data_IF_868741302159
#
_entry.id   IF_868741302159
#
_cell.length_a   1.000
_cell.length_b   1.000
_cell.length_c   1.000
_cell.angle_alpha   90.00
_cell.angle_beta   90.00
_cell.angle_gamma   90.00
#
_symmetry.space_group_name_H-M   'P 1'
#
loop_
_entity.id
_entity.type
_entity.pdbx_description
1 polymer ?
#
# COMPACT_ATOMS: atom_id res chain seq x y z
N UNK A 1 9.81 7.58 12.72
CA UNK A 1 10.39 6.15 12.40
C UNK A 1 9.91 5.98 11.16
N UNK A 2 10.86 6.36 9.74
CA UNK A 2 9.87 5.92 8.42
C UNK A 2 9.95 4.54 7.72
N UNK A 3 10.95 4.07 8.41
CA UNK A 3 11.86 3.08 7.64
C UNK A 3 10.87 1.69 8.77
N UNK A 4 10.77 1.82 9.70
CA UNK A 4 9.36 0.95 10.41
C UNK A 4 8.37 0.73 9.52
N UNK A 5 7.61 1.87 9.48
CA UNK A 5 6.52 2.28 8.60
C UNK A 5 6.57 1.57 6.83
N UNK A 6 7.72 1.52 6.59
CA UNK A 6 8.16 1.27 5.30
C UNK A 6 7.96 -0.85 5.32
N UNK A 7 8.63 -1.26 6.31
CA UNK A 7 8.85 -2.83 6.21
C UNK A 7 7.67 -3.13 6.79
N UNK A 8 6.74 -2.43 7.45
CA UNK A 8 5.00 -2.71 8.34
C UNK A 8 5.00 -2.73 6.87
N UNK A 9 4.21 -1.85 6.24
CA UNK A 9 3.08 -2.05 5.52
C UNK A 9 4.07 -3.02 3.68
N UNK A 10 5.22 -3.47 3.61
CA UNK A 10 5.67 -4.57 2.63
C UNK A 10 5.39 -5.79 3.39
N UNK A 11 5.68 -6.01 4.88
CA UNK A 11 5.24 -6.92 5.32
C UNK A 11 3.53 -7.50 5.39
N UNK A 12 2.66 -6.47 5.61
CA UNK A 12 1.31 -6.64 5.29
C UNK A 12 0.80 -6.74 3.12
N UNK A 13 1.40 -6.26 2.72
CA UNK A 13 0.76 -6.39 0.96
C UNK A 13 2.15 -7.71 0.83
N UNK A 14 3.01 -8.37 1.31
CA UNK A 14 4.03 -9.50 0.75
C UNK A 14 2.99 -10.43 0.01
N UNK A 15 1.87 -11.13 0.19
CA UNK A 15 1.39 -12.26 -0.96
C UNK A 15 0.96 -10.64 -2.09
N UNK A 16 1.24 -9.78 -2.07
CA UNK A 16 0.37 -9.09 -3.59
C UNK A 16 2.04 -8.57 -4.16
N UNK A 17 2.89 -8.67 -3.42
CA UNK A 17 4.22 -8.43 -3.91
C UNK A 17 5.43 -9.15 -4.57
N UNK A 18 4.67 -10.53 -3.82
CA UNK A 18 5.17 -11.57 -4.49
C UNK A 18 4.99 -11.79 -6.17
N UNK A 19 6.08 -11.92 -6.91
CA UNK A 19 6.56 -11.61 -8.51
C UNK A 19 5.76 -10.49 -9.36
N UNK A 20 5.46 -9.17 -8.47
CA UNK A 20 5.31 -8.12 -9.26
C UNK A 20 6.44 -6.93 -9.05
N UNK A 21 6.30 -6.09 -9.77
CA UNK A 21 7.69 -4.92 -9.79
C UNK A 21 6.50 -4.02 -9.43
N UNK A 22 6.78 -3.41 -8.56
CA UNK A 22 6.14 -2.10 -7.34
C UNK A 22 7.14 -0.86 -7.52
N UNK A 23 6.47 0.03 -7.37
CA UNK A 23 6.84 1.32 -6.91
C UNK A 23 6.49 1.36 -5.79
N UNK A 24 7.53 2.32 -4.75
CA UNK A 24 7.54 2.61 -3.43
C UNK A 24 7.74 4.04 -3.23
N UNK A 25 6.33 4.54 -3.45
CA UNK A 25 6.44 6.34 -2.95
C UNK A 25 6.22 6.33 -1.24
N UNK A 26 7.04 7.51 -1.21
CA UNK A 26 7.70 7.79 0.31
C UNK A 26 7.92 9.32 -0.01
N UNK A 27 7.71 10.09 0.97
CA UNK A 27 8.13 11.52 1.18
C UNK A 27 9.59 11.63 2.17
N UNK A 28 9.93 10.34 2.22
CA UNK A 28 11.57 10.17 2.92
C UNK A 28 12.53 10.21 1.91
N UNK A 29 13.37 11.27 2.16
CA UNK A 29 14.72 10.92 1.33
C UNK A 29 15.61 9.96 1.64
N UNK A 30 15.36 9.52 3.36
CA UNK A 30 16.56 8.52 3.81
C UNK A 30 16.03 7.44 3.31
N UNK A 31 14.84 7.36 3.01
CA UNK A 31 15.03 5.69 2.74
C UNK A 31 15.20 5.45 0.82
N UNK A 32 14.88 6.30 0.33
CA UNK A 32 15.71 6.32 -0.94
C UNK A 32 17.34 6.12 -0.86
N UNK A 33 17.85 6.62 0.09
CA UNK A 33 19.28 6.00 0.17
C UNK A 33 19.60 4.59 0.83
N UNK A 34 18.36 4.46 1.98
CA UNK A 34 18.74 3.44 2.72
C UNK A 34 19.18 2.15 2.26
N UNK A 35 19.47 1.49 0.79
CA UNK A 35 19.61 0.56 0.22
C UNK A 35 21.10 0.80 -0.38
N UNK A 36 21.78 1.97 -0.42
CA UNK A 36 23.04 2.30 -0.55
C UNK A 36 23.84 2.87 0.68
N UNK A 37 23.67 3.16 1.79
CA UNK A 37 24.32 3.44 2.85
C UNK A 37 25.27 2.12 3.37
N UNK A 38 25.96 2.10 3.82
CA UNK A 38 26.91 1.02 4.72
C UNK A 38 26.58 2.01 6.05
N UNK A 39 25.41 0.30 7.04
CA UNK A 39 25.43 1.36 7.66
C UNK A 39 25.70 0.62 9.10
N UNK A 40 25.92 1.61 10.10
CA UNK A 40 26.27 1.99 10.83
C UNK A 40 25.57 1.37 12.39
N UNK A 41 24.55 1.10 12.30
CA UNK A 41 23.86 0.69 13.00
C UNK A 41 23.03 0.05 12.87
N UNK A 42 22.99 -1.42 13.96
CA UNK A 42 22.39 -2.56 14.02
C UNK A 42 20.76 -2.85 13.74
N UNK A 43 20.24 -2.11 14.37
CA UNK A 43 18.67 -2.13 13.93
C UNK A 43 18.33 -1.53 12.74
N UNK A 44 18.68 -0.81 11.71
CA UNK A 44 18.81 0.07 10.31
C UNK A 44 19.00 -1.46 9.58
N UNK A 45 20.13 -2.00 9.65
CA UNK A 45 20.78 -2.94 9.30
C UNK A 45 19.70 -4.33 9.44
N UNK A 46 18.65 -4.52 10.41
CA UNK A 46 17.95 -5.68 10.56
C UNK A 46 16.31 -5.16 9.38
N UNK A 47 16.45 -3.91 9.53
CA UNK A 47 15.38 -3.35 8.29
C UNK A 47 15.96 -3.82 6.81
N UNK A 48 17.06 -3.09 6.66
CA UNK A 48 17.99 -3.09 5.35
C UNK A 48 17.61 -4.64 4.67
N UNK A 49 17.73 -5.48 5.55
CA UNK A 49 18.28 -7.24 5.32
C UNK A 49 16.61 -7.33 4.42
N UNK A 50 15.69 -7.06 5.96
CA UNK A 50 14.23 -7.11 5.60
C UNK A 50 13.99 -6.72 4.29
N UNK A 51 13.89 -5.50 3.99
CA UNK A 51 13.64 -4.77 2.48
C UNK A 51 14.40 -5.28 1.07
N UNK A 52 15.57 -6.09 1.50
CA UNK A 52 16.47 -6.72 0.57
C UNK A 52 16.32 -7.83 -0.48
N UNK A 53 14.97 -8.62 0.14
CA UNK A 53 14.22 -9.52 -0.80
C UNK A 53 13.50 -8.92 -1.82
N UNK A 54 12.50 -7.45 -1.04
CA UNK A 54 12.10 -6.63 -2.55
C UNK A 54 13.00 -5.90 -3.62
N UNK A 55 14.43 -5.62 -3.41
CA UNK A 55 15.05 -5.20 -4.46
C UNK A 55 15.26 -5.52 -5.99
N UNK A 56 14.84 -6.42 -5.85
CA UNK A 56 15.37 -6.85 -7.35
C UNK A 56 14.00 -6.18 -8.33
N UNK A 57 12.98 -6.02 -7.60
CA UNK A 57 11.48 -5.73 -8.01
C UNK A 57 10.66 -4.55 -7.28
N UNK A 58 11.37 -3.59 -6.82
CA UNK A 58 10.96 -2.80 -6.00
C UNK A 58 12.07 -1.53 -6.57
N UNK A 59 10.90 -0.27 -6.48
CA UNK A 59 11.54 1.21 -7.07
C UNK A 59 11.00 1.91 -6.22
N UNK A 60 12.30 2.49 -5.30
CA UNK A 60 12.19 3.94 -4.24
C UNK A 60 11.75 5.41 -5.29
N UNK A 61 10.67 5.58 -5.19
CA UNK A 61 10.27 7.12 -6.02
C UNK A 61 10.22 7.90 -4.42
N UNK A 62 10.90 9.11 -4.29
CA UNK A 62 11.06 10.04 -3.60
C UNK A 62 9.45 11.20 -3.70
N UNK A 63 8.35 11.56 -3.43
CA UNK A 63 7.87 12.31 -3.87
C UNK A 63 7.70 13.80 -2.31
N UNK A 64 7.46 14.47 -2.90
CA UNK A 64 7.39 15.83 -2.00
C UNK A 64 6.01 15.97 -0.85
N UNK A 65 6.10 15.83 0.21
CA UNK A 65 5.11 15.71 1.17
C UNK A 65 3.74 16.77 1.10
N UNK A 66 3.94 17.52 0.48
CA UNK A 66 2.88 18.18 0.48
C UNK A 66 1.68 17.94 -1.40
N UNK A 67 1.95 16.62 -1.53
CA UNK A 67 1.68 15.90 -2.37
C UNK A 67 1.17 14.45 -1.89
N UNK A 68 1.34 14.31 -0.97
CA UNK A 68 1.26 12.92 -0.28
C UNK A 68 0.32 12.81 0.62
N UNK A 69 -0.89 13.97 0.44
CA UNK A 69 -1.98 13.92 2.10
C UNK A 69 -2.57 12.37 2.23
N UNK A 70 -3.31 11.75 1.05
CA UNK A 70 -3.98 10.47 1.70
C UNK A 70 -2.92 9.49 2.36
N UNK A 71 -1.68 9.37 2.40
CA UNK A 71 -1.08 8.69 3.48
C UNK A 71 -0.80 9.62 4.28
N UNK A 72 0.07 10.57 4.64
CA UNK A 72 -0.21 11.49 5.40
C UNK A 72 -1.70 11.87 6.60
N UNK A 73 -3.00 11.47 6.11
CA UNK A 73 -3.81 11.44 6.82
C UNK A 73 -4.17 10.49 7.82
N UNK A 74 -3.88 8.83 7.36
CA UNK A 74 -3.56 7.86 7.70
C UNK A 74 -2.83 8.00 8.98
N UNK A 75 -1.24 8.23 8.72
CA UNK A 75 -0.79 8.83 9.97
C UNK A 75 -1.05 10.13 10.86
N UNK A 76 -2.09 10.95 10.76
CA UNK A 76 -2.21 11.82 11.36
C UNK A 76 -3.47 11.40 12.24
N UNK A 77 -4.35 10.68 11.52
CA UNK A 77 -5.35 9.86 12.30
C UNK A 77 -5.33 9.33 13.39
N UNK A 78 -4.18 9.29 13.82
CA UNK A 78 -3.59 8.22 14.90
C UNK A 78 -3.70 9.07 16.36
N UNK A 79 -3.67 10.22 16.26
CA UNK A 79 -3.86 11.58 17.28
C UNK A 79 -4.81 12.71 16.60
N UNK A 80 -5.77 13.06 17.78
CA UNK A 80 -7.08 13.83 17.23
C UNK A 80 -6.19 15.48 16.82
N UNK A 81 -6.53 15.41 15.97
CA UNK A 81 -6.47 17.01 15.56
C UNK A 81 -7.12 18.47 16.08
N UNK A 82 -6.04 18.53 17.40
CA UNK A 82 -6.78 19.80 18.47
C UNK A 82 -5.51 20.52 18.55
N UNK A 83 -6.50 21.92 18.45
CA UNK A 83 -5.23 23.11 18.07
C UNK A 83 -4.46 23.52 18.87
N UNK A 84 -4.40 22.63 20.20
CA UNK A 84 -2.96 22.16 21.16
C UNK A 84 -1.92 21.94 20.45
N UNK A 85 -1.88 21.18 19.49
CA UNK A 85 -0.82 20.42 18.86
C UNK A 85 -0.32 21.44 17.96
N UNK A 86 1.18 21.23 18.21
CA UNK A 86 2.28 22.09 17.06
C UNK A 86 2.17 21.35 15.25
N UNK A 87 1.67 20.17 15.44
CA UNK A 87 1.61 20.04 14.02
C UNK A 87 -0.29 19.98 13.54
N UNK A 88 -0.94 20.85 14.18
CA UNK A 88 -2.42 20.89 14.09
C UNK A 88 -2.30 21.78 12.71
N UNK A 89 -3.74 21.48 11.54
CA UNK A 89 -3.34 21.64 9.98
C UNK A 89 -4.92 22.24 10.11
N UNK A 90 -5.39 23.59 9.54
CA UNK A 90 -6.65 23.63 9.23
C UNK A 90 -7.04 22.54 8.47
N UNK A 91 -8.38 21.19 8.63
CA UNK A 91 -9.02 20.49 8.02
C UNK A 91 -9.51 21.25 6.77
N UNK A 92 -8.64 21.80 5.51
CA UNK A 92 -9.16 21.61 4.24
C UNK A 92 -10.17 20.97 3.77
N UNK A 93 -11.47 20.89 3.63
CA UNK A 93 -12.30 19.89 3.68
C UNK A 93 -12.07 18.85 2.20
N UNK A 94 -10.65 18.55 1.92
CA UNK A 94 -10.23 17.68 0.65
C UNK A 94 -10.77 16.46 1.33
N UNK A 95 -12.46 16.33 0.21
CA UNK A 95 -12.93 14.75 0.11
C UNK A 95 -11.89 13.91 -0.24
N UNK A 96 -11.20 13.49 0.94
CA UNK A 96 -10.23 12.27 0.56
C UNK A 96 -10.96 11.21 -0.21
N UNK A 97 -10.98 10.72 -1.29
CA UNK A 97 -11.42 9.51 -1.88
C UNK A 97 -10.91 8.74 -1.39
N UNK A 98 -11.02 8.08 -0.38
CA UNK A 98 -10.82 6.73 -0.01
C UNK A 98 -11.36 5.78 -0.84
N UNK A 99 -10.50 4.92 -1.62
CA UNK A 99 -11.28 3.87 -1.84
C UNK A 99 -12.27 3.39 -0.40
N UNK A 100 -13.62 4.00 -0.56
CA UNK A 100 -14.47 3.03 0.45
C UNK A 100 -14.96 2.03 -0.89
N UNK A 101 -14.38 1.00 0.00
CA UNK A 101 -14.70 -0.43 -0.91
C UNK A 101 -16.59 -0.75 -0.28
N UNK A 102 -17.18 0.27 -0.25
CA UNK A 102 -18.56 0.34 0.31
C UNK A 102 -19.37 0.36 -0.77
N UNK A 103 -18.68 1.07 -1.57
CA UNK A 103 -19.31 2.21 -2.36
C UNK A 103 -18.73 2.01 -3.95
N UNK A 104 -18.15 0.82 -3.77
CA UNK A 104 -18.21 -0.24 -5.84
C UNK A 104 -19.81 -0.47 -6.14
N UNK A 105 -19.77 0.47 -6.42
CA UNK A 105 -21.30 -0.13 -7.41
C UNK A 105 -21.65 -1.18 -7.94
N UNK A 106 -22.90 -1.89 -7.55
CA UNK A 106 -23.44 -3.40 -8.32
C UNK A 106 -23.00 -2.58 -9.60
N UNK A 107 -22.98 -1.79 -10.54
CA UNK A 107 -22.50 -1.74 -11.91
C UNK A 107 -21.31 -2.11 -12.25
N UNK A 108 -20.05 -2.03 -11.38
CA UNK A 108 -18.66 -2.62 -11.45
C UNK A 108 -18.79 -4.00 -11.35
N UNK A 109 -19.22 -4.72 -10.25
CA UNK A 109 -19.76 -5.83 -10.17
C UNK A 109 -20.19 -6.79 -11.39
N UNK A 110 -21.25 -6.20 -11.73
CA UNK A 110 -21.69 -6.27 -13.18
C UNK A 110 -21.15 -6.82 -13.89
N UNK A 111 -20.30 -5.71 -14.60
CA UNK A 111 -19.38 -5.46 -15.60
C UNK A 111 -18.40 -6.44 -15.34
N UNK A 112 -17.80 -6.34 -13.84
CA UNK A 112 -17.07 -7.61 -13.77
C UNK A 112 -17.36 -9.33 -13.94
N UNK A 113 -18.86 -9.64 -13.93
CA UNK A 113 -19.47 -10.35 -13.69
C UNK A 113 -19.75 -10.93 -15.77
N UNK A 114 -20.15 -10.03 -16.08
CA UNK A 114 -20.16 -9.64 -17.84
C UNK A 114 -18.78 -10.40 -18.40
N UNK A 115 -18.06 -9.86 -18.20
CA UNK A 115 -16.31 -9.69 -18.89
C UNK A 115 -16.42 -11.20 -18.39
N UNK A 116 -16.16 -11.62 -17.20
CA UNK A 116 -16.32 -13.69 -16.97
C UNK A 116 -17.00 -14.18 -18.05
N UNK A 117 -18.11 -14.10 -18.65
CA UNK A 117 -18.99 -14.57 -19.74
C UNK A 117 -18.49 -14.33 -20.73
N UNK A 118 -17.64 -13.73 -21.36
CA UNK A 118 -17.39 -13.52 -22.72
C UNK A 118 -15.77 -14.11 -22.54
N UNK A 119 -14.83 -13.98 -22.01
CA UNK A 119 -13.77 -14.61 -21.62
C UNK A 119 -13.90 -16.25 -20.89
N UNK A 120 -13.86 -17.20 -22.04
CA UNK A 120 -14.12 -18.70 -21.85
C UNK A 120 -13.22 -19.13 -20.91
N UNK A 121 -11.77 -18.24 -20.87
CA UNK A 121 -10.88 -18.98 -19.87
C UNK A 121 -11.07 -18.49 -18.25
N UNK A 122 -11.37 -17.56 -18.50
CA UNK A 122 -12.20 -17.34 -16.53
C UNK A 122 -13.33 -17.67 -16.30
N UNK A 123 -14.13 -18.23 -16.96
CA UNK A 123 -15.14 -19.09 -16.76
C UNK A 123 -14.44 -20.42 -15.85
N UNK A 124 -13.63 -20.70 -16.18
CA UNK A 124 -13.08 -22.14 -15.68
C UNK A 124 -12.69 -21.89 -14.57
N UNK A 125 -11.94 -20.60 -14.32
CA UNK A 125 -11.17 -20.22 -12.50
C UNK A 125 -12.83 -20.21 -12.10
N UNK A 126 -13.96 -19.30 -12.15
CA UNK A 126 -15.01 -19.22 -11.83
C UNK A 126 -15.83 -20.42 -11.45
N UNK A 127 -15.58 -21.32 -12.37
CA UNK A 127 -16.32 -22.62 -11.83
C UNK A 127 -15.37 -23.72 -10.90
N UNK A 128 -13.61 -23.38 -10.97
CA UNK A 128 -13.05 -24.03 -9.94
C UNK A 128 -13.05 -23.23 -8.86
N UNK A 129 -12.95 -22.19 -8.54
CA UNK A 129 -13.45 -21.55 -6.79
C UNK A 129 -14.91 -21.99 -6.67
N UNK A 130 -15.69 -22.16 -7.13
CA UNK A 130 -16.66 -22.73 -6.97
C UNK A 130 -16.86 -23.89 -6.68
N UNK A 131 -16.43 -24.51 -6.72
CA UNK A 131 -16.00 -26.01 -6.25
C UNK A 131 -15.27 -26.52 -4.86
N UNK A 132 -14.16 -25.25 -5.29
CA UNK A 132 -13.67 -25.33 -3.63
C UNK A 132 -14.29 -24.86 -2.43
N UNK A 133 -15.04 -23.77 -2.64
CA UNK A 133 -16.17 -23.64 -1.55
C UNK A 133 -17.34 -24.67 -0.99
N UNK A 134 -17.16 -25.74 -1.72
CA UNK A 134 -17.99 -26.89 -1.28
C UNK A 134 -17.11 -28.06 -0.74
N UNK A 135 -16.53 -27.44 0.61
CA UNK A 135 -16.54 -28.71 1.50
C UNK A 135 -16.41 -28.31 2.65
N UNK A 136 -17.65 -29.06 3.29
CA UNK A 136 -17.79 -28.38 4.77
C UNK A 136 -16.71 -29.06 5.86
#
# INVERSE_FOLDING_TARGET
>A
MEYISLVWALEKVNHYLDCTVFDVITDCNTVKYLLKMKTLNQHVLRWQIAIQEYRGNMTIVHKSGNTHENADGIRRWTLANRTEKPAWIPQEENHIEGIYITEIDTEFFIQVKESYKVDKKFHILFHLSMKDCKDP
#
